data_IF_088094868385
#
_entry.id   IF_088094868385
#
_cell.length_a   1.000
_cell.length_b   1.000
_cell.length_c   1.000
_cell.angle_alpha   90.00
_cell.angle_beta   90.00
_cell.angle_gamma   90.00
#
_symmetry.space_group_name_H-M   'P 1'
#
loop_
_entity.id
_entity.type
_entity.pdbx_description
1 polymer ?
#
# COMPACT_ATOMS: atom_id res chain seq x y z
N UNK A 1 -10.19 -26.93 9.96
CA UNK A 1 -9.50 -26.03 9.52
C UNK A 1 -8.81 -25.67 8.37
N UNK A 2 -9.32 -25.38 7.01
CA UNK A 2 -8.28 -25.26 6.20
C UNK A 2 -7.46 -23.97 6.19
N UNK A 3 -6.14 -23.78 6.87
CA UNK A 3 -5.07 -23.46 6.48
C UNK A 3 -5.28 -22.55 4.83
N UNK A 4 -5.70 -21.81 4.29
CA UNK A 4 -5.49 -21.34 3.05
C UNK A 4 -3.97 -20.71 2.97
N UNK A 5 -2.94 -21.80 2.53
CA UNK A 5 -1.86 -20.91 2.28
C UNK A 5 -1.61 -19.71 1.51
N UNK A 6 -1.79 -19.16 1.64
CA UNK A 6 -0.84 -17.86 1.65
C UNK A 6 0.18 -18.17 0.53
N UNK A 7 0.08 -18.11 -0.86
CA UNK A 7 1.07 -18.66 -1.83
C UNK A 7 1.48 -17.32 -1.60
N UNK A 8 2.28 -16.90 -0.96
CA UNK A 8 2.61 -15.55 -1.93
C UNK A 8 3.72 -15.68 -2.93
N UNK A 9 3.01 -15.95 -4.28
CA UNK A 9 3.39 -15.20 -5.48
C UNK A 9 4.54 -14.49 -5.43
N UNK A 10 5.62 -13.97 -5.94
CA UNK A 10 6.38 -13.07 -5.58
C UNK A 10 6.26 -11.99 -6.80
N UNK A 11 5.14 -11.32 -7.54
CA UNK A 11 3.92 -11.18 -8.48
C UNK A 11 3.65 -10.12 -7.95
N UNK A 12 2.88 -9.99 -6.82
CA UNK A 12 1.94 -9.16 -6.08
C UNK A 12 2.70 -7.88 -5.60
N UNK A 13 2.04 -7.00 -6.20
CA UNK A 13 2.86 -5.43 -6.26
C UNK A 13 1.68 -4.74 -4.62
N UNK A 14 2.06 -4.15 -3.90
CA UNK A 14 1.59 -3.31 -2.66
C UNK A 14 1.56 -2.13 -2.97
N UNK A 15 0.80 -1.89 -3.28
CA UNK A 15 0.58 -0.09 -3.59
C UNK A 15 -0.09 0.68 -2.48
N UNK A 16 0.74 1.94 -1.81
CA UNK A 16 -0.26 2.61 -0.50
C UNK A 16 -0.18 3.99 -1.65
N UNK A 17 -0.98 4.57 -0.91
CA UNK A 17 -1.27 5.98 -1.26
C UNK A 17 -2.15 6.51 -0.74
N UNK A 18 -1.99 8.23 -0.26
CA UNK A 18 -2.76 9.05 0.52
C UNK A 18 -3.74 9.96 -0.49
N UNK A 19 -5.36 10.25 -0.56
CA UNK A 19 -5.41 11.31 -1.04
C UNK A 19 -5.32 12.24 -1.03
N UNK A 20 -4.21 12.73 0.00
CA UNK A 20 -3.67 14.39 0.06
C UNK A 20 -2.43 14.03 -1.10
N UNK A 21 -1.68 13.33 -1.26
CA UNK A 21 -0.79 12.93 -2.28
C UNK A 21 -0.95 13.47 -3.76
N UNK A 22 -0.62 14.25 -4.22
CA UNK A 22 -1.21 14.76 -6.07
C UNK A 22 -0.35 13.81 -6.54
N UNK A 23 0.90 13.05 -6.19
CA UNK A 23 1.18 12.24 -6.77
C UNK A 23 1.13 10.82 -6.88
N UNK A 24 0.55 10.45 -5.79
CA UNK A 24 -0.21 9.13 -5.63
C UNK A 24 -0.97 8.78 -6.67
N UNK A 25 -1.52 7.76 -7.09
CA UNK A 25 -2.23 6.90 -7.94
C UNK A 25 -2.42 5.14 -7.52
N UNK A 26 -3.94 5.03 -7.92
CA UNK A 26 -4.50 3.83 -7.71
C UNK A 26 -4.73 2.86 -8.57
N UNK A 27 -3.35 1.73 -8.89
CA UNK A 27 -2.52 0.83 -9.25
C UNK A 27 -3.55 0.00 -10.02
N UNK A 28 -5.02 -0.50 -9.37
CA UNK A 28 -5.12 -1.60 -9.53
C UNK A 28 -5.98 -1.80 -11.24
N UNK A 29 -6.48 -0.35 -11.35
CA UNK A 29 -7.17 0.23 -12.38
C UNK A 29 -6.16 -0.13 -14.13
N UNK A 30 -4.75 0.18 -13.46
CA UNK A 30 -3.94 0.17 -14.59
C UNK A 30 -3.70 -1.30 -14.43
N UNK A 31 -3.30 -1.74 -13.58
CA UNK A 31 -2.45 -3.46 -13.39
C UNK A 31 -3.10 -4.16 -12.93
N UNK A 32 -4.77 -4.57 -13.42
CA UNK A 32 -5.82 -5.92 -13.12
C UNK A 32 -5.09 -7.05 -12.41
N UNK A 33 -5.67 -7.35 -11.31
CA UNK A 33 -4.82 -8.54 -10.32
C UNK A 33 -3.02 -8.89 -10.61
N UNK A 34 -2.66 -7.46 -10.58
CA UNK A 34 -1.15 -7.35 -9.90
C UNK A 34 -1.25 -6.77 -8.73
N UNK A 35 -2.42 -5.66 -8.65
CA UNK A 35 -1.78 -4.64 -7.44
C UNK A 35 -2.98 -4.85 -6.41
N UNK A 36 -2.19 -4.60 -5.35
CA UNK A 36 -3.23 -4.51 -3.83
C UNK A 36 -2.75 -2.69 -3.81
N UNK A 37 -3.82 -2.02 -3.83
CA UNK A 37 -3.85 -0.79 -3.42
C UNK A 37 -4.50 -0.35 -2.09
N UNK A 38 -3.59 -0.23 -1.21
CA UNK A 38 -3.90 0.10 0.17
C UNK A 38 -3.83 1.65 0.59
N UNK A 39 -5.29 2.32 1.04
CA UNK A 39 -5.21 3.58 1.35
C UNK A 39 -4.78 4.04 2.38
N UNK A 40 -3.77 4.92 2.85
CA UNK A 40 -3.43 5.49 4.37
C UNK A 40 -4.43 7.28 4.55
N UNK A 41 -4.10 7.56 5.72
CA UNK A 41 -4.52 8.75 5.60
C UNK A 41 -2.88 9.26 6.58
N UNK A 42 -1.87 10.04 5.73
CA UNK A 42 -0.68 10.81 6.36
C UNK A 42 -1.07 11.67 7.45
N UNK A 43 -2.48 12.28 7.35
CA UNK A 43 -2.78 13.71 7.94
C UNK A 43 -1.95 15.30 7.50
N UNK A 44 -1.27 15.45 6.86
CA UNK A 44 -0.10 15.78 6.05
C UNK A 44 -0.83 17.03 4.75
N UNK A 45 -0.60 18.18 4.43
CA UNK A 45 -0.90 18.72 3.33
C UNK A 45 0.12 18.39 2.61
N UNK A 46 -0.43 18.41 1.06
CA UNK A 46 0.92 18.05 0.08
C UNK A 46 1.75 19.43 0.23
N UNK A 47 2.80 19.54 0.12
CA UNK A 47 4.00 18.33 -0.43
C UNK A 47 3.94 17.25 0.59
N UNK A 48 4.03 17.81 1.66
CA UNK A 48 4.32 16.95 3.01
C UNK A 48 3.61 15.60 3.05
N UNK A 49 2.46 15.57 2.53
CA UNK A 49 1.87 14.13 2.64
C UNK A 49 2.62 12.98 1.83
N UNK A 50 3.43 13.18 0.71
CA UNK A 50 4.15 12.82 -0.38
C UNK A 50 5.21 11.88 0.74
N UNK A 51 6.10 12.65 1.62
CA UNK A 51 6.60 12.32 2.39
C UNK A 51 6.65 11.17 3.52
N UNK A 52 5.63 11.49 4.03
CA UNK A 52 5.13 11.12 5.29
C UNK A 52 4.38 9.43 5.52
N UNK A 53 4.65 8.95 4.34
CA UNK A 53 4.20 7.11 4.46
C UNK A 53 5.30 6.89 5.58
N UNK A 54 6.08 7.07 5.49
CA UNK A 54 7.22 6.09 6.27
C UNK A 54 6.93 6.44 8.11
N UNK A 55 5.95 7.69 8.25
CA UNK A 55 6.29 7.56 9.89
C UNK A 55 4.43 7.46 10.19
N UNK A 56 4.23 7.21 9.12
CA UNK A 56 2.37 6.03 9.26
C UNK A 56 2.67 5.14 9.62
N UNK A 57 2.01 4.62 10.84
CA UNK A 57 1.83 3.41 11.40
C UNK A 57 1.23 2.26 10.22
N UNK A 58 0.04 3.00 9.83
CA UNK A 58 -0.98 2.23 8.81
C UNK A 58 0.17 1.69 7.48
N UNK A 59 1.17 1.95 6.94
CA UNK A 59 2.23 1.46 5.90
C UNK A 59 2.88 0.73 6.32
N UNK A 60 3.00 0.76 7.95
CA UNK A 60 4.19 -0.70 8.43
C UNK A 60 3.31 -1.66 8.66
N UNK A 61 1.57 -1.77 8.89
CA UNK A 61 1.18 -2.66 8.85
C UNK A 61 0.87 -3.04 7.75
N UNK A 62 0.68 -2.52 6.55
CA UNK A 62 0.53 -3.16 5.38
C UNK A 62 1.73 -3.93 5.09
N UNK A 63 2.98 -3.08 5.48
CA UNK A 63 4.33 -4.04 5.01
C UNK A 63 5.03 -5.10 5.85
N UNK A 64 4.65 -4.97 6.86
CA UNK A 64 5.27 -6.18 7.61
C UNK A 64 4.90 -7.74 7.24
N UNK A 65 3.36 -8.06 7.08
CA UNK A 65 2.99 -9.40 6.83
C UNK A 65 3.74 -9.83 5.39
N UNK A 66 4.27 -8.66 4.83
CA UNK A 66 5.11 -9.60 3.59
C UNK A 66 6.51 -9.53 3.85
N UNK A 67 7.08 -9.21 4.72
CA UNK A 67 8.42 -9.58 4.97
C UNK A 67 8.77 -10.86 5.30
N UNK A 68 9.42 -11.84 4.13
CA UNK A 68 10.32 -13.06 4.58
C UNK A 68 10.32 -13.35 6.09
#
# INVERSE_FOLDING_TARGET
>A
MKWKSLRLSATFWLNIYDLRDFLSYIGANVFPNKVQDILVDNQQPFARSHSAYWTNPSTWKAIIPRIP
#
